data_IF_973228110981
#
_entry.id   IF_973228110981
#
_cell.length_a   1.000
_cell.length_b   1.000
_cell.length_c   1.000
_cell.angle_alpha   90.00
_cell.angle_beta   90.00
_cell.angle_gamma   90.00
#
_symmetry.space_group_name_H-M   'P 1'
#
loop_
_entity.id
_entity.type
_entity.pdbx_description
1 polymer ?
#
# COMPACT_ATOMS: atom_id res chain seq x y z
N UNK A 1 -40.23 8.78 38.74
CA UNK A 1 -41.07 9.60 38.80
C UNK A 1 -40.90 9.86 40.36
N UNK A 2 -39.88 10.93 40.94
CA UNK A 2 -40.49 12.22 41.37
C UNK A 2 -39.72 13.41 40.29
N UNK A 3 -40.29 14.69 40.25
CA UNK A 3 -40.33 15.84 39.41
C UNK A 3 -39.52 16.86 40.70
N UNK A 4 -38.77 18.00 39.60
CA UNK A 4 -38.69 19.23 40.40
C UNK A 4 -37.63 19.65 41.42
N UNK A 5 -36.82 20.70 41.07
CA UNK A 5 -36.96 21.96 40.90
C UNK A 5 -35.54 22.42 40.54
N UNK A 6 -34.98 23.08 39.28
CA UNK A 6 -34.98 24.65 39.27
C UNK A 6 -33.66 25.50 39.69
N UNK A 7 -33.37 26.19 38.72
CA UNK A 7 -32.44 27.44 39.31
C UNK A 7 -31.24 27.37 38.83
N UNK A 8 -30.29 27.79 38.09
CA UNK A 8 -29.84 29.02 37.31
C UNK A 8 -29.19 29.35 36.87
N UNK A 9 -29.51 30.33 35.93
CA UNK A 9 -28.09 30.81 34.86
C UNK A 9 -27.15 31.87 35.44
N UNK A 10 -25.53 31.64 34.47
CA UNK A 10 -24.74 32.52 35.27
C UNK A 10 -23.96 31.75 33.90
N UNK A 11 -23.83 33.55 32.87
CA UNK A 11 -22.41 34.14 32.55
C UNK A 11 -22.07 33.72 31.71
N UNK A 12 -22.14 33.88 30.25
CA UNK A 12 -21.23 33.75 28.97
C UNK A 12 -20.08 34.74 29.64
N UNK A 13 -19.15 34.44 29.43
CA UNK A 13 -17.83 35.17 29.54
C UNK A 13 -17.08 34.49 28.15
N UNK A 14 -17.53 35.41 27.02
CA UNK A 14 -16.62 35.49 25.95
C UNK A 14 -15.09 36.01 26.05
N UNK A 15 -14.12 35.46 26.08
CA UNK A 15 -13.19 36.25 26.23
C UNK A 15 -12.30 36.24 24.56
N UNK A 16 -12.42 37.59 24.81
CA UNK A 16 -11.84 38.08 23.37
C UNK A 16 -10.39 38.34 23.42
N UNK A 17 -9.69 37.76 22.90
CA UNK A 17 -8.12 37.13 22.33
C UNK A 17 -7.82 36.15 21.22
N UNK A 18 -8.50 36.28 20.27
CA UNK A 18 -8.21 35.31 19.32
C UNK A 18 -8.00 35.54 17.70
N UNK A 19 -8.01 37.11 17.79
CA UNK A 19 -7.99 37.69 16.47
C UNK A 19 -6.67 39.11 16.09
N UNK A 20 -5.69 38.41 16.24
CA UNK A 20 -4.54 39.08 15.57
C UNK A 20 -3.29 37.88 15.33
N UNK A 21 -3.11 37.08 14.59
CA UNK A 21 -2.30 36.98 13.89
C UNK A 21 -2.39 36.04 12.57
N UNK A 22 -3.07 37.41 11.87
CA UNK A 22 -3.33 36.87 10.17
C UNK A 22 -3.15 38.18 9.42
N UNK A 23 -1.99 38.24 9.56
CA UNK A 23 -1.13 39.11 8.77
C UNK A 23 -0.11 39.63 8.45
N UNK A 24 0.55 38.53 8.80
CA UNK A 24 2.62 38.79 9.05
C UNK A 24 2.87 37.71 7.71
N UNK A 25 2.64 36.96 6.82
CA UNK A 25 2.97 36.08 6.18
C UNK A 25 2.98 36.17 4.80
N UNK A 26 2.80 37.63 4.00
CA UNK A 26 2.31 38.09 2.74
C UNK A 26 3.63 38.45 2.47
N UNK A 27 4.66 38.73 3.11
CA UNK A 27 5.75 40.01 2.61
C UNK A 27 7.46 38.61 2.49
N UNK A 28 7.30 37.47 2.55
CA UNK A 28 7.87 36.79 2.13
C UNK A 28 8.48 36.10 0.70
N UNK A 29 7.61 36.34 0.15
CA UNK A 29 7.24 35.27 -1.71
C UNK A 29 7.90 36.31 -2.23
N UNK A 30 8.68 37.09 -2.41
CA UNK A 30 8.99 38.09 -3.30
C UNK A 30 10.81 38.26 -3.41
N UNK A 31 11.15 36.90 -2.94
CA UNK A 31 12.99 37.29 -3.08
C UNK A 31 13.60 35.77 -3.57
N UNK A 32 13.56 35.41 -4.50
CA UNK A 32 14.40 35.19 -5.21
C UNK A 32 13.77 34.21 -6.58
N UNK A 33 13.88 34.79 -7.74
CA UNK A 33 13.69 34.08 -9.19
C UNK A 33 14.91 34.93 -9.99
N UNK A 34 15.90 33.88 -9.74
CA UNK A 34 16.87 34.06 -10.53
C UNK A 34 17.49 32.27 -11.25
N UNK A 35 17.17 31.99 -11.93
CA UNK A 35 18.28 31.10 -12.86
C UNK A 35 19.46 31.34 -13.39
N UNK A 36 20.48 30.93 -13.86
CA UNK A 36 20.69 29.93 -15.06
C UNK A 36 20.63 28.10 -15.32
N UNK A 37 20.95 27.98 -16.40
CA UNK A 37 20.92 26.98 -17.06
C UNK A 37 22.18 25.90 -16.87
N UNK A 38 22.13 24.64 -16.84
CA UNK A 38 23.64 23.68 -16.59
C UNK A 38 23.31 22.07 -17.11
N UNK A 39 22.90 22.02 -18.16
CA UNK A 39 22.89 20.09 -18.44
C UNK A 39 24.57 19.53 -18.17
N UNK A 40 24.41 18.56 -17.60
CA UNK A 40 25.73 17.80 -17.45
C UNK A 40 25.49 16.83 -16.22
N UNK A 41 25.43 15.52 -16.52
CA UNK A 41 25.80 14.33 -16.99
C UNK A 41 25.82 13.56 -15.45
N UNK A 42 26.59 12.49 -16.01
CA UNK A 42 26.12 11.19 -14.73
C UNK A 42 26.69 10.80 -13.65
N UNK A 43 26.73 10.14 -12.69
CA UNK A 43 27.32 9.32 -12.34
C UNK A 43 28.73 9.77 -11.64
N UNK A 44 28.56 10.03 -9.89
CA UNK A 44 29.52 9.52 -8.88
C UNK A 44 29.13 9.36 -7.84
N UNK A 45 28.83 7.88 -7.23
CA UNK A 45 28.84 8.37 -5.52
C UNK A 45 30.12 8.28 -5.12
N UNK A 46 30.55 9.28 -4.77
CA UNK A 46 31.62 9.55 -3.86
C UNK A 46 31.15 9.53 -2.59
N UNK A 47 31.45 8.85 -1.57
CA UNK A 47 31.44 8.76 0.01
C UNK A 47 32.46 10.19 0.83
N UNK A 48 31.73 10.89 0.96
CA UNK A 48 32.70 11.93 1.08
C UNK A 48 31.75 12.67 2.45
N UNK A 49 32.00 12.59 3.49
CA UNK A 49 31.69 13.43 4.21
C UNK A 49 30.32 13.77 5.31
N UNK A 50 30.17 12.91 6.12
CA UNK A 50 28.84 13.48 7.04
C UNK A 50 29.06 14.69 7.64
N UNK A 51 28.58 15.63 7.03
CA UNK A 51 28.79 17.12 7.64
C UNK A 51 27.35 16.63 8.56
N UNK A 52 27.04 17.20 9.66
CA UNK A 52 25.80 17.14 10.16
C UNK A 52 24.46 17.58 10.04
N UNK A 53 24.34 18.46 9.02
CA UNK A 53 23.05 19.16 8.37
C UNK A 53 21.99 17.75 7.93
N UNK A 54 21.39 17.60 8.93
CA UNK A 54 20.01 16.61 8.53
C UNK A 54 20.50 15.44 8.03
N UNK A 55 20.50 14.04 8.45
CA UNK A 55 20.87 12.73 8.06
C UNK A 55 19.08 12.16 7.98
N UNK A 56 18.73 13.15 6.84
CA UNK A 56 17.38 12.76 6.38
C UNK A 56 17.10 11.75 5.58
N UNK A 57 16.44 10.86 5.88
CA UNK A 57 16.35 9.55 5.21
C UNK A 57 15.73 10.08 4.09
N UNK A 58 16.63 9.83 2.95
CA UNK A 58 16.04 9.85 1.75
C UNK A 58 15.48 8.93 1.04
N UNK A 59 13.82 9.06 0.42
CA UNK A 59 13.08 7.84 0.09
C UNK A 59 13.42 7.59 -1.86
N UNK A 60 13.16 6.70 -2.22
CA UNK A 60 13.27 6.38 -3.60
C UNK A 60 12.38 6.92 -4.01
N UNK A 61 12.27 7.75 -5.63
CA UNK A 61 11.00 8.10 -5.95
C UNK A 61 10.56 6.95 -6.86
N UNK A 62 10.74 5.72 -6.51
CA UNK A 62 10.15 4.35 -7.39
C UNK A 62 10.48 3.26 -5.79
N UNK A 63 9.07 2.33 -5.77
CA UNK A 63 9.08 1.05 -4.76
C UNK A 63 8.42 0.25 -5.81
N UNK A 64 8.59 -1.36 -4.80
CA UNK A 64 7.86 -2.19 -5.64
C UNK A 64 6.15 -2.24 -5.55
N UNK A 65 4.92 -2.11 -6.17
CA UNK A 65 4.08 -2.01 -7.05
C UNK A 65 2.98 -3.65 -6.84
N UNK A 66 1.87 -3.82 -6.22
CA UNK A 66 1.25 -5.08 -6.67
C UNK A 66 -0.48 -4.46 -6.77
N UNK A 67 -0.73 -4.83 -7.86
CA UNK A 67 -2.29 -4.27 -8.37
C UNK A 67 -2.86 -5.88 -8.28
N UNK A 68 -3.94 -5.58 -8.05
CA UNK A 68 -5.07 -7.22 -7.78
C UNK A 68 -5.90 -6.86 -8.19
N UNK A 69 -7.11 -6.74 -9.36
CA UNK A 69 -7.90 -7.13 -9.53
C UNK A 69 -9.00 -8.30 -10.14
N UNK A 70 -10.13 -8.53 -9.22
CA UNK A 70 -11.08 -9.47 -9.56
C UNK A 70 -10.27 -10.71 -9.33
N UNK A 71 -9.28 -10.51 -8.43
CA UNK A 71 -8.67 -11.57 -7.74
C UNK A 71 -9.52 -12.09 -6.39
N UNK A 72 -9.12 -13.74 -7.42
CA UNK A 72 -10.15 -14.64 -5.93
C UNK A 72 -8.99 -15.85 -5.41
N UNK A 73 -8.80 -15.57 -4.00
CA UNK A 73 -7.67 -16.53 -3.23
C UNK A 73 -8.37 -17.97 -2.65
N UNK A 74 -8.28 -18.78 -2.95
CA UNK A 74 -8.32 -20.08 -3.05
C UNK A 74 -7.30 -20.76 -1.75
N UNK A 75 -7.84 -20.71 -0.33
CA UNK A 75 -6.47 -21.49 0.68
C UNK A 75 -7.30 -22.24 1.94
N UNK A 76 -6.42 -23.39 2.40
CA UNK A 76 -6.95 -23.97 3.15
C UNK A 76 -7.23 -23.39 4.42
N UNK A 77 -7.18 -21.41 4.48
CA UNK A 77 -7.17 -20.87 5.80
C UNK A 77 -5.97 -20.83 7.11
N UNK A 78 -6.94 -20.57 8.24
CA UNK A 78 -6.34 -20.26 9.42
C UNK A 78 -6.30 -21.81 10.03
N UNK A 79 -5.62 -22.29 10.73
CA UNK A 79 -5.74 -23.71 11.49
C UNK A 79 -6.15 -22.78 13.21
N UNK A 80 -7.74 -23.43 13.24
CA UNK A 80 -8.31 -22.85 14.29
C UNK A 80 -8.26 -22.98 15.55
N UNK A 81 -7.29 -24.46 15.52
CA UNK A 81 -6.97 -24.99 17.08
C UNK A 81 -6.02 -25.62 17.55
N UNK A 82 -5.30 -24.32 16.74
CA UNK A 82 -3.67 -24.82 16.92
C UNK A 82 -3.44 -23.57 18.49
N UNK A 83 -2.87 -24.37 19.47
CA UNK A 83 -2.86 -23.96 20.71
C UNK A 83 -1.78 -22.74 21.05
N UNK A 84 -0.79 -22.78 19.73
CA UNK A 84 -0.34 -21.18 19.34
C UNK A 84 -0.62 -20.19 19.29
N UNK A 85 -2.70 -20.36 18.62
CA UNK A 85 -2.98 -18.63 18.02
C UNK A 85 -2.93 -17.66 19.16
N UNK A 86 -2.59 -16.20 19.19
CA UNK A 86 -2.84 -15.13 19.69
C UNK A 86 -3.19 -14.20 18.48
N UNK A 87 -4.15 -14.21 18.74
CA UNK A 87 -5.41 -13.19 17.56
C UNK A 87 -5.01 -11.71 17.83
N UNK A 88 -4.99 -11.28 18.75
CA UNK A 88 -4.56 -9.74 19.00
C UNK A 88 -3.38 -9.48 18.87
N UNK A 89 -2.27 -10.58 18.47
CA UNK A 89 -0.76 -10.05 18.19
C UNK A 89 -0.76 -10.65 16.46
N UNK A 90 -2.10 -10.71 15.66
CA UNK A 90 -1.70 -11.56 14.48
C UNK A 90 -0.99 -12.80 14.11
N UNK A 91 -0.71 -13.30 15.47
CA UNK A 91 0.17 -14.98 15.22
C UNK A 91 -0.95 -15.72 15.35
N UNK A 92 -0.83 -16.46 14.12
CA UNK A 92 -2.05 -17.60 14.10
C UNK A 92 -1.42 -18.18 13.05
N UNK A 93 -1.51 -19.72 13.22
CA UNK A 93 -1.24 -20.90 12.19
C UNK A 93 -1.77 -21.11 11.28
N UNK A 94 -1.31 -20.91 10.15
CA UNK A 94 -2.00 -20.98 8.51
C UNK A 94 -1.76 -22.30 8.07
N UNK A 95 -2.55 -22.86 7.46
CA UNK A 95 -2.54 -23.96 6.81
C UNK A 95 -1.49 -23.88 5.63
N UNK A 96 -2.40 -22.45 4.79
CA UNK A 96 -1.59 -21.85 3.67
C UNK A 96 -1.45 -20.50 3.27
N UNK A 97 -0.93 -19.88 2.79
CA UNK A 97 -0.96 -18.47 2.45
C UNK A 97 -0.27 -18.61 0.98
N UNK A 98 -1.31 -17.22 0.63
CA UNK A 98 -0.79 -17.04 -1.14
C UNK A 98 0.58 -16.18 -0.29
N UNK A 99 1.78 -15.46 -1.21
CA UNK A 99 2.64 -14.49 -0.65
C UNK A 99 3.44 -13.90 -1.99
N UNK A 100 3.20 -12.77 -1.76
CA UNK A 100 3.73 -11.88 -2.98
C UNK A 100 4.71 -11.18 -2.52
N UNK A 101 6.13 -11.87 -3.20
CA UNK A 101 7.14 -11.12 -2.30
C UNK A 101 7.71 -10.30 -3.98
N UNK A 102 7.93 -8.81 -3.58
CA UNK A 102 8.87 -7.58 -4.53
C UNK A 102 9.80 -7.67 -3.93
N UNK A 103 10.97 -7.64 -5.02
CA UNK A 103 12.47 -7.37 -4.76
C UNK A 103 12.60 -5.95 -5.24
N UNK A 104 12.80 -4.94 -4.45
CA UNK A 104 13.50 -3.41 -4.68
C UNK A 104 12.27 -2.63 -5.58
N UNK A 105 12.30 -2.33 -6.73
CA UNK A 105 11.48 -1.60 -7.82
C UNK A 105 10.27 -2.94 -8.73
N UNK A 106 10.01 -3.65 -8.21
CA UNK A 106 9.65 -4.78 -9.21
C UNK A 106 8.03 -4.45 -8.74
N UNK A 107 7.24 -4.86 -10.07
CA UNK A 107 5.80 -4.71 -9.96
C UNK A 107 5.31 -6.41 -10.08
N UNK A 108 3.73 -6.58 -9.57
CA UNK A 108 3.09 -7.91 -9.99
C UNK A 108 1.48 -7.19 -10.02
N UNK A 109 1.34 -7.71 -10.52
CA UNK A 109 -0.23 -7.55 -11.49
C UNK A 109 -0.94 -8.55 -11.81
N UNK A 110 -2.24 -8.85 -11.05
CA UNK A 110 -3.28 -10.00 -11.19
C UNK A 110 -4.42 -9.45 -11.43
N UNK A 111 -4.83 -10.15 -12.41
CA UNK A 111 -6.47 -9.94 -12.88
C UNK A 111 -6.89 -10.67 -13.55
N UNK A 112 -7.95 -10.29 -13.16
CA UNK A 112 -9.70 -12.18 -13.11
C UNK A 112 -8.70 -13.56 -12.97
N UNK A 113 -8.24 -13.52 -12.51
CA UNK A 113 -7.16 -14.69 -11.93
C UNK A 113 -8.17 -15.29 -10.31
N UNK A 114 -8.04 -16.40 -10.60
CA UNK A 114 -8.14 -17.84 -9.23
C UNK A 114 -6.64 -18.41 -9.09
N UNK A 115 -6.28 -17.63 -7.86
CA UNK A 115 -5.17 -18.39 -7.05
C UNK A 115 -5.43 -19.29 -6.40
N UNK A 116 -4.95 -20.81 -6.45
CA UNK A 116 -5.38 -21.82 -5.57
C UNK A 116 -4.23 -21.79 -4.69
N UNK A 117 -4.32 -22.45 -3.47
CA UNK A 117 -3.26 -22.86 -2.63
C UNK A 117 -2.69 -24.26 -3.25
N UNK A 118 -1.37 -24.33 -2.78
CA UNK A 118 -1.13 -25.80 -3.01
C UNK A 118 0.49 -25.43 -3.59
N UNK A 119 1.08 -25.67 -4.95
CA UNK A 119 2.57 -25.73 -5.23
C UNK A 119 2.68 -23.98 -5.49
N UNK A 120 1.90 -23.29 -5.86
CA UNK A 120 2.59 -22.07 -6.21
C UNK A 120 2.38 -21.32 -5.15
N UNK A 121 1.99 -21.36 -3.76
CA UNK A 121 1.51 -20.62 -2.87
C UNK A 121 2.76 -19.19 -2.59
N UNK A 122 3.55 -18.86 -3.75
CA UNK A 122 4.91 -18.11 -3.39
C UNK A 122 5.62 -17.20 -4.85
N UNK A 123 5.02 -16.16 -5.07
CA UNK A 123 5.60 -15.40 -6.18
C UNK A 123 6.42 -14.53 -6.00
N UNK A 124 7.81 -14.56 -6.61
CA UNK A 124 8.64 -13.78 -6.11
C UNK A 124 9.05 -13.04 -7.21
N UNK A 125 9.13 -11.92 -7.59
CA UNK A 125 9.76 -10.41 -8.79
C UNK A 125 10.58 -10.22 -7.91
N UNK A 126 11.49 -10.44 -8.70
CA UNK A 126 13.00 -9.81 -8.75
C UNK A 126 13.14 -8.02 -9.01
N UNK A 127 13.90 -7.68 -8.87
CA UNK A 127 14.30 -6.33 -8.48
C UNK A 127 14.35 -5.60 -9.77
N UNK A 128 13.14 -4.61 -10.47
CA UNK A 128 13.24 -4.01 -11.93
C UNK A 128 12.14 -4.52 -12.60
N UNK A 129 11.67 -6.04 -12.41
CA UNK A 129 10.88 -6.85 -13.38
C UNK A 129 9.37 -6.45 -12.79
N UNK A 130 8.66 -6.73 -13.77
CA UNK A 130 7.09 -6.77 -13.53
C UNK A 130 6.57 -8.58 -13.79
N UNK A 131 5.53 -8.86 -12.98
CA UNK A 131 5.06 -10.12 -13.08
C UNK A 131 3.75 -9.92 -13.24
N UNK A 132 3.14 -10.26 -14.69
CA UNK A 132 1.51 -10.11 -15.20
C UNK A 132 0.84 -11.94 -14.44
N UNK A 133 -0.03 -11.76 -14.10
CA UNK A 133 -0.44 -13.39 -13.87
C UNK A 133 -2.38 -12.89 -14.59
N UNK A 134 -2.33 -13.65 -15.37
CA UNK A 134 -3.64 -13.47 -16.43
C UNK A 134 -4.06 -15.38 -16.30
N UNK A 135 -5.60 -15.30 -16.40
CA UNK A 135 -5.78 -16.93 -16.42
C UNK A 135 -6.42 -17.26 -17.68
N UNK A 136 -5.29 -18.54 -18.17
CA UNK A 136 -5.72 -18.49 -19.75
C UNK A 136 -7.13 -19.75 -19.58
N UNK A 137 -7.90 -18.90 -20.04
CA UNK A 137 -9.21 -19.50 -20.53
C UNK A 137 -9.27 -20.79 -21.74
N UNK A 138 -8.80 -21.87 -20.93
CA UNK A 138 -8.75 -22.92 -21.90
C UNK A 138 -10.36 -22.71 -22.42
N UNK A 139 -11.12 -22.89 -23.58
CA UNK A 139 -12.12 -22.97 -24.43
C UNK A 139 -11.93 -24.34 -24.36
N UNK A 140 -12.74 -25.00 -23.14
CA UNK A 140 -13.09 -26.35 -23.58
C UNK A 140 -14.39 -26.32 -24.12
N UNK A 141 -14.47 -26.21 -25.66
CA UNK A 141 -15.22 -26.06 -26.38
C UNK A 141 -15.06 -27.21 -28.05
N UNK A 142 -14.61 -28.25 -27.30
CA UNK A 142 -14.92 -29.56 -28.86
C UNK A 142 -15.88 -30.82 -28.39
N UNK A 143 -17.30 -30.91 -28.08
CA UNK A 143 -17.79 -31.90 -27.90
C UNK A 143 -17.20 -32.80 -29.24
N UNK A 144 -16.79 -34.09 -28.81
CA UNK A 144 -16.53 -35.15 -29.98
C UNK A 144 -18.21 -35.51 -30.27
N UNK A 145 -18.14 -34.83 -31.83
CA UNK A 145 -18.93 -35.13 -32.81
C UNK A 145 -19.84 -36.64 -32.60
N UNK A 146 -20.98 -36.84 -32.78
CA UNK A 146 -21.85 -37.68 -33.26
C UNK A 146 -20.93 -39.02 -34.29
N UNK A 147 -20.54 -40.50 -33.57
CA UNK A 147 -20.80 -41.35 -34.19
C UNK A 147 -22.07 -41.94 -35.00
N UNK A 148 -22.54 -41.46 -36.08
CA UNK A 148 -23.14 -41.81 -37.17
C UNK A 148 -22.53 -43.03 -37.93
N UNK A 149 -22.86 -44.27 -37.16
CA UNK A 149 -23.05 -45.30 -37.44
C UNK A 149 -23.94 -46.10 -38.53
N UNK A 150 -23.02 -46.19 -39.79
CA UNK A 150 -23.66 -46.56 -41.27
C UNK A 150 -23.39 -48.06 -41.25
#
# INVERSE_FOLDING_TARGET
MPKLSSGEALGKKRTAGHDQMLNRLSLKEERMRSSPAGFGEAASCTAAGVSAAEERLQYSSKCGKVHLDNVAIRNLGVDWTAPGNVYWKHHVNRREAVRIVLQGRSEFEATDVVISGGHTSTYTVPDGYRMVVNQVRTLHGSEPGQNTAW
#
